data_IF_662520663769
#
_entry.id   IF_662520663769
#
_cell.length_a   1.000
_cell.length_b   1.000
_cell.length_c   1.000
_cell.angle_alpha   90.00
_cell.angle_beta   90.00
_cell.angle_gamma   90.00
#
_symmetry.space_group_name_H-M   'P 1'
#
loop_
_entity.id
_entity.type
_entity.pdbx_description
1 polymer ?
#
# COMPACT_ATOMS: atom_id res chain seq x y z
N UNK A 1 -43.81 -0.31 36.66
CA UNK A 1 -43.73 -1.07 35.33
C UNK A 1 -43.83 -0.95 34.38
N UNK A 2 -42.97 -0.69 34.52
CA UNK A 2 -42.95 -0.86 32.37
C UNK A 2 -41.04 -0.14 31.69
N UNK A 3 -40.20 -0.61 32.31
CA UNK A 3 -39.12 -0.64 31.79
C UNK A 3 -38.89 -1.63 31.17
N UNK A 4 -39.57 -2.22 29.97
CA UNK A 4 -39.18 -3.08 28.63
C UNK A 4 -38.70 -3.03 27.50
N UNK A 5 -37.79 -3.16 27.06
CA UNK A 5 -37.13 -3.38 25.91
C UNK A 5 -37.39 -2.35 24.69
N UNK A 6 -35.68 -1.23 24.71
CA UNK A 6 -35.01 -0.59 23.99
C UNK A 6 -33.52 -1.18 24.30
N UNK A 7 -33.61 -2.95 23.79
CA UNK A 7 -32.34 -3.43 23.81
C UNK A 7 -32.28 -3.40 21.80
N UNK A 8 -32.26 -2.82 21.41
CA UNK A 8 -32.25 -3.04 19.55
C UNK A 8 -30.89 -3.42 19.77
N UNK A 9 -30.60 -4.51 19.33
CA UNK A 9 -29.30 -5.13 19.06
C UNK A 9 -28.63 -4.37 17.83
N UNK A 10 -27.97 -3.48 18.58
CA UNK A 10 -26.82 -2.75 17.48
C UNK A 10 -25.55 -3.69 17.02
N UNK A 11 -26.23 -4.35 15.81
CA UNK A 11 -25.42 -5.41 15.12
C UNK A 11 -24.24 -4.57 14.73
N UNK A 12 -23.21 -4.59 15.39
CA UNK A 12 -21.90 -3.78 14.88
C UNK A 12 -21.13 -4.47 13.56
N UNK A 13 -21.86 -4.05 12.53
CA UNK A 13 -21.45 -4.45 11.35
C UNK A 13 -20.04 -3.87 10.53
N UNK A 14 -19.17 -4.72 10.53
CA UNK A 14 -17.77 -4.39 10.37
C UNK A 14 -17.34 -2.92 9.24
N UNK A 15 -17.02 -2.10 9.59
CA UNK A 15 -16.93 -0.80 8.34
C UNK A 15 -16.40 -1.33 7.10
N UNK A 16 -17.22 -0.69 6.29
CA UNK A 16 -16.83 -0.93 4.78
C UNK A 16 -16.61 0.35 4.11
N UNK A 17 -15.60 0.96 3.89
CA UNK A 17 -15.08 2.33 3.44
C UNK A 17 -15.81 2.22 1.92
N UNK A 18 -17.14 3.95 1.87
CA UNK A 18 -17.36 3.61 0.94
C UNK A 18 -16.71 4.65 -0.28
N UNK A 19 -16.28 4.63 -1.48
CA UNK A 19 -15.51 5.21 -2.19
C UNK A 19 -15.29 6.37 -2.47
N UNK A 20 -16.66 7.16 -1.81
CA UNK A 20 -16.36 8.53 -1.56
C UNK A 20 -15.37 9.44 -0.09
N UNK A 21 -15.55 8.27 0.79
CA UNK A 21 -14.40 8.40 1.69
C UNK A 21 -13.43 8.41 1.85
N UNK A 22 -12.57 8.04 0.84
CA UNK A 22 -11.48 7.71 0.23
C UNK A 22 -10.93 8.82 0.01
N UNK A 23 -10.32 9.65 0.69
CA UNK A 23 -9.25 10.76 -0.05
C UNK A 23 -7.66 9.88 -0.22
N UNK A 24 -6.97 10.10 -1.69
CA UNK A 24 -5.63 9.52 -1.64
C UNK A 24 -5.03 11.55 -1.56
N UNK A 25 -4.23 10.72 -0.66
CA UNK A 25 -3.50 11.62 -0.81
C UNK A 25 -2.14 11.71 -1.66
N UNK A 26 -1.20 13.07 -2.19
CA UNK A 26 -0.40 12.72 -3.15
C UNK A 26 1.25 12.48 -2.00
N UNK A 27 2.19 11.74 -1.97
CA UNK A 27 3.32 11.94 -1.53
C UNK A 27 4.35 12.12 -2.32
N UNK A 28 5.56 12.80 -2.51
CA UNK A 28 6.60 13.29 -2.58
C UNK A 28 7.48 11.92 -2.08
N UNK A 29 7.97 11.27 -2.53
CA UNK A 29 9.58 10.33 -1.67
C UNK A 29 10.42 10.65 -2.47
N UNK A 30 11.85 10.75 -1.72
CA UNK A 30 13.22 10.81 -2.23
C UNK A 30 14.08 9.87 -2.09
N UNK A 31 14.15 9.06 -2.97
CA UNK A 31 14.97 7.73 -2.81
C UNK A 31 16.54 8.00 -3.12
N UNK A 32 17.08 8.91 -2.43
CA UNK A 32 18.64 9.61 -2.18
C UNK A 32 19.05 8.31 -1.26
N UNK A 33 20.16 7.65 -1.21
CA UNK A 33 21.07 6.82 -0.56
C UNK A 33 20.03 5.78 0.43
N UNK A 34 18.92 5.58 0.02
CA UNK A 34 17.51 4.75 0.69
C UNK A 34 17.79 3.36 -0.07
N UNK A 35 17.77 2.33 0.52
CA UNK A 35 17.92 1.04 0.29
C UNK A 35 16.94 0.48 -0.58
N UNK A 36 16.83 0.00 -1.67
CA UNK A 36 16.02 0.15 -2.53
C UNK A 36 14.50 -1.12 -2.14
N UNK A 37 15.30 -2.28 -1.06
CA UNK A 37 13.90 -3.29 -0.70
C UNK A 37 13.45 -2.81 0.40
N UNK A 38 14.14 -1.71 1.45
CA UNK A 38 13.27 -1.54 2.84
C UNK A 38 12.26 -0.20 1.82
N UNK A 39 12.75 0.76 1.18
CA UNK A 39 11.86 1.60 0.64
C UNK A 39 10.76 0.96 -0.24
N UNK A 40 11.06 -0.03 -1.07
CA UNK A 40 9.52 -0.64 -1.89
C UNK A 40 8.74 -1.40 -0.96
N UNK A 41 8.91 -1.82 0.22
CA UNK A 41 8.31 -2.36 1.32
C UNK A 41 7.54 -1.23 2.12
N UNK A 42 7.92 -0.20 2.37
CA UNK A 42 7.08 0.91 2.82
C UNK A 42 6.14 1.52 1.79
N UNK A 43 6.75 2.09 0.69
CA UNK A 43 5.70 2.25 -0.38
C UNK A 43 5.08 0.97 -0.40
N UNK A 44 5.03 0.33 -0.49
CA UNK A 44 3.84 -0.79 -1.26
C UNK A 44 2.82 -0.87 -0.09
N UNK A 45 3.20 -0.93 1.50
CA UNK A 45 1.74 -0.69 2.70
C UNK A 45 1.34 0.73 2.32
N UNK A 46 2.15 1.60 1.68
CA UNK A 46 1.08 3.05 1.45
C UNK A 46 0.37 3.02 0.29
N UNK A 47 0.67 2.68 -1.09
CA UNK A 47 0.13 2.15 -1.89
C UNK A 47 -0.98 1.06 -2.07
N UNK A 48 -0.99 0.39 -1.21
CA UNK A 48 -2.27 -0.44 -0.61
C UNK A 48 -3.28 0.17 0.23
N UNK A 49 -2.39 0.85 0.76
CA UNK A 49 -4.10 1.96 1.97
C UNK A 49 -3.76 1.10 3.43
N UNK A 50 -3.06 0.08 3.80
CA UNK A 50 -2.35 -0.38 4.75
C UNK A 50 -2.29 0.21 6.20
N UNK A 51 -2.05 1.56 5.65
CA UNK A 51 -1.46 2.50 7.22
C UNK A 51 -2.82 2.56 7.54
N UNK A 52 -3.80 2.97 6.75
CA UNK A 52 -5.00 3.93 6.89
C UNK A 52 -5.87 2.71 8.12
N UNK A 53 -6.79 3.32 8.69
CA UNK A 53 -7.88 2.37 9.18
C UNK A 53 -9.31 1.59 8.63
N UNK A 54 -9.44 2.54 7.74
CA UNK A 54 -10.32 2.28 6.54
C UNK A 54 -9.68 1.13 5.60
N UNK A 55 -8.72 0.17 5.96
CA UNK A 55 -8.30 -0.69 4.69
C UNK A 55 -9.58 -1.54 4.66
N UNK A 56 -9.78 -1.63 3.20
CA UNK A 56 -10.68 -2.80 2.80
C UNK A 56 -9.88 -3.43 1.79
N UNK A 57 -9.62 -4.68 2.05
CA UNK A 57 -9.32 -5.41 0.62
C UNK A 57 -9.64 -5.54 -0.45
N UNK A 58 -10.61 -5.40 -1.00
CA UNK A 58 -11.46 -5.24 -2.36
C UNK A 58 -11.19 -4.15 -3.08
N UNK A 59 -11.14 -2.83 -2.62
CA UNK A 59 -10.94 -1.46 -2.88
C UNK A 59 -9.66 -0.95 -2.71
N UNK A 60 -9.51 0.35 -3.45
CA UNK A 60 -8.37 0.92 -4.01
C UNK A 60 -8.10 2.19 -2.89
N UNK A 61 -7.69 1.85 -1.61
CA UNK A 61 -7.63 2.64 -0.49
C UNK A 61 -6.61 3.72 -0.42
N UNK A 62 -5.15 2.93 -1.24
CA UNK A 62 -4.17 3.26 -1.52
C UNK A 62 -3.63 5.27 -1.45
N UNK A 63 -3.03 5.56 -1.16
CA UNK A 63 -2.33 6.82 -1.87
C UNK A 63 -1.38 7.23 -2.96
N UNK A 64 -1.88 8.14 -3.65
CA UNK A 64 -0.86 8.29 -4.83
C UNK A 64 1.04 8.88 -4.23
N UNK A 65 2.09 7.80 -4.63
CA UNK A 65 2.98 8.06 -4.29
C UNK A 65 4.23 8.41 -5.69
N UNK A 66 4.86 9.95 -5.58
CA UNK A 66 5.66 9.36 -6.88
C UNK A 66 7.35 10.04 -5.99
N UNK A 67 7.90 8.69 -6.89
CA UNK A 67 9.47 8.68 -6.23
C UNK A 67 10.34 9.52 -6.78
N UNK A 68 10.57 10.52 -6.26
CA UNK A 68 11.96 11.18 -7.15
C UNK A 68 14.01 10.29 -6.98
N UNK A 69 14.61 11.05 -7.47
CA UNK A 69 15.90 10.03 -7.66
C UNK A 69 16.40 8.77 -7.05
N UNK A 70 15.57 7.76 -8.12
CA UNK A 70 15.53 6.60 -7.96
C UNK A 70 16.60 6.03 -8.44
N UNK A 71 17.80 6.82 -9.23
CA UNK A 71 19.15 6.31 -9.75
C UNK A 71 19.82 6.29 -8.65
N UNK A 72 19.57 7.24 -7.39
CA UNK A 72 20.85 7.15 -6.18
C UNK A 72 19.89 5.69 -5.65
N UNK A 73 19.66 5.16 -5.46
CA UNK A 73 18.94 3.87 -4.81
C UNK A 73 19.69 3.07 -4.24
N UNK A 74 20.45 2.67 -3.05
CA UNK A 74 20.88 1.90 -2.48
C UNK A 74 20.69 0.33 -3.27
N UNK A 75 21.52 -0.50 -3.68
CA UNK A 75 21.51 -1.85 -3.36
C UNK A 75 23.01 -2.56 -2.98
N UNK A 76 22.29 -3.02 -1.86
CA UNK A 76 23.53 -3.92 -1.13
C UNK A 76 23.97 -5.13 -1.65
N UNK A 77 25.05 -6.06 -0.96
CA UNK A 77 25.07 -7.10 -1.34
C UNK A 77 25.77 -7.68 -2.60
N UNK A 78 26.32 -6.71 -3.78
CA UNK A 78 26.86 -6.59 -4.89
C UNK A 78 25.71 -7.17 -5.73
N UNK A 79 24.40 -6.88 -5.40
CA UNK A 79 23.02 -7.17 -6.20
C UNK A 79 23.29 -6.13 -7.72
N UNK A 80 23.98 -4.97 -7.59
CA UNK A 80 24.07 -4.69 -9.00
C UNK A 80 24.68 -5.23 -9.82
N UNK A 81 25.61 -6.16 -9.69
CA UNK A 81 26.48 -6.97 -10.74
C UNK A 81 25.45 -8.05 -10.81
N UNK A 82 25.05 -8.66 -9.89
CA UNK A 82 24.86 -9.95 -9.39
C UNK A 82 23.32 -10.20 -9.98
N UNK A 83 22.34 -9.62 -9.68
CA UNK A 83 21.20 -9.67 -10.41
C UNK A 83 20.53 -9.65 -11.70
N UNK A 84 20.29 -10.55 -12.20
CA UNK A 84 20.09 -10.98 -13.61
C UNK A 84 18.40 -10.34 -13.50
N UNK A 85 17.42 -9.74 -13.94
CA UNK A 85 15.89 -9.70 -14.59
C UNK A 85 15.80 -10.50 -15.46
N UNK A 86 15.52 -11.59 -15.27
CA UNK A 86 14.60 -12.33 -16.58
C UNK A 86 13.15 -11.59 -17.40
N UNK A 87 13.32 -11.84 -18.60
CA UNK A 87 12.02 -11.19 -19.05
C UNK A 87 11.74 -12.19 -20.58
N UNK A 88 11.39 -13.24 -19.81
CA UNK A 88 10.96 -14.44 -21.40
C UNK A 88 9.62 -13.52 -22.43
N UNK A 89 9.88 -13.64 -23.48
CA UNK A 89 9.14 -13.39 -24.98
C UNK A 89 7.94 -13.88 -25.12
N UNK A 90 7.57 -15.15 -24.14
CA UNK A 90 6.75 -16.15 -24.46
C UNK A 90 7.17 -16.93 -25.51
N UNK A 91 7.62 -16.68 -26.57
CA UNK A 91 8.20 -17.53 -27.72
C UNK A 91 8.90 -19.09 -26.99
N UNK A 92 8.88 -19.91 -27.62
CA UNK A 92 9.46 -21.54 -27.17
C UNK A 92 10.95 -21.16 -28.22
N UNK A 93 11.97 -20.82 -27.44
CA UNK A 93 13.29 -20.65 -28.01
C UNK A 93 13.98 -20.05 -27.18
#
# INVERSE_FOLDING_TARGET
>A
MKIALLVESVEMKTFVAKEHEIEKKWYLIDARDKILGRLASEIAIRLRGKHKPIFTPHMDAGDYIVVVNADKVILTGGKLDKKIYYRHSGYVG
#
